data_IF_715354786387
#
_entry.id   IF_715354786387
#
_cell.length_a   1.000
_cell.length_b   1.000
_cell.length_c   1.000
_cell.angle_alpha   90.00
_cell.angle_beta   90.00
_cell.angle_gamma   90.00
#
_symmetry.space_group_name_H-M   'P 1'
#
loop_
_entity.id
_entity.type
_entity.pdbx_description
1 polymer ?
#
# COMPACT_ATOMS: atom_id res chain seq x y z
N UNK A 1 66.45 -33.99 -66.21
CA UNK A 1 66.17 -33.31 -65.78
C UNK A 1 65.58 -33.73 -64.23
N UNK A 2 66.32 -33.84 -62.71
CA UNK A 2 66.03 -34.18 -61.75
C UNK A 2 64.80 -33.35 -60.58
N UNK A 3 63.88 -34.33 -60.71
CA UNK A 3 62.66 -34.08 -59.85
C UNK A 3 63.02 -33.08 -58.66
N UNK A 4 62.78 -31.56 -57.83
CA UNK A 4 63.07 -31.10 -56.75
C UNK A 4 61.72 -31.44 -55.80
N UNK A 5 61.71 -32.65 -54.81
CA UNK A 5 60.20 -32.24 -53.97
C UNK A 5 60.08 -30.61 -53.44
N UNK A 6 58.72 -30.36 -53.01
CA UNK A 6 58.51 -29.02 -52.23
C UNK A 6 57.84 -29.48 -51.03
N UNK A 7 59.32 -28.66 -49.91
CA UNK A 7 59.07 -28.94 -48.62
C UNK A 7 58.24 -27.20 -48.22
N UNK A 8 56.91 -26.99 -48.40
CA UNK A 8 56.03 -26.74 -47.64
C UNK A 8 55.42 -27.65 -46.38
N UNK A 9 55.36 -26.55 -45.38
CA UNK A 9 54.92 -27.54 -43.68
C UNK A 9 53.09 -27.59 -44.67
N UNK A 10 52.66 -28.58 -43.91
CA UNK A 10 51.02 -29.19 -44.22
C UNK A 10 50.30 -28.95 -43.14
N UNK A 11 50.54 -27.91 -42.77
CA UNK A 11 49.70 -27.10 -41.35
C UNK A 11 50.10 -25.48 -41.07
N UNK A 12 48.74 -24.80 -41.70
CA UNK A 12 48.36 -23.54 -41.85
C UNK A 12 48.27 -23.19 -39.91
N UNK A 13 48.01 -24.02 -38.66
CA UNK A 13 47.77 -23.82 -37.54
C UNK A 13 48.99 -22.88 -36.63
N UNK A 14 48.49 -21.70 -36.32
CA UNK A 14 49.89 -21.18 -35.78
C UNK A 14 50.34 -21.72 -34.77
N UNK A 15 51.42 -22.18 -34.24
CA UNK A 15 51.97 -22.56 -32.70
C UNK A 15 52.01 -21.66 -31.88
N UNK A 16 51.45 -21.88 -31.31
CA UNK A 16 50.48 -21.32 -30.14
C UNK A 16 52.58 -20.79 -29.36
N UNK A 17 52.79 -19.39 -29.14
CA UNK A 17 54.08 -18.90 -28.20
C UNK A 17 54.06 -19.57 -26.64
N UNK A 18 54.95 -19.91 -26.46
CA UNK A 18 55.25 -20.16 -24.64
C UNK A 18 54.41 -19.36 -24.07
N UNK A 19 53.97 -19.58 -23.12
CA UNK A 19 53.13 -18.43 -21.84
C UNK A 19 54.18 -17.96 -21.18
N UNK A 20 54.06 -16.85 -20.75
CA UNK A 20 55.06 -15.96 -20.32
C UNK A 20 54.08 -15.96 -19.04
N UNK A 21 55.70 -16.40 -18.23
CA UNK A 21 55.52 -17.05 -16.47
C UNK A 21 54.42 -16.04 -15.82
N UNK A 22 54.09 -14.63 -15.88
CA UNK A 22 53.79 -13.76 -15.23
C UNK A 22 52.12 -13.20 -15.82
N UNK A 23 51.13 -13.53 -15.31
CA UNK A 23 49.76 -13.05 -15.40
C UNK A 23 49.78 -11.65 -14.49
N UNK A 24 48.74 -10.70 -15.90
CA UNK A 24 48.69 -9.75 -14.89
C UNK A 24 47.88 -9.11 -13.72
N UNK A 25 48.45 -8.99 -12.65
CA UNK A 25 47.20 -9.12 -10.87
C UNK A 25 45.72 -8.16 -11.76
N UNK A 26 45.01 -8.85 -11.67
CA UNK A 26 43.60 -8.64 -11.99
C UNK A 26 42.99 -7.60 -10.88
N UNK A 27 42.13 -6.72 -11.00
CA UNK A 27 41.88 -5.92 -9.62
C UNK A 27 40.97 -6.57 -9.14
N UNK A 28 41.15 -6.68 -7.56
CA UNK A 28 40.20 -7.32 -6.69
C UNK A 28 38.62 -7.08 -6.77
N UNK A 29 38.80 -6.07 -7.31
CA UNK A 29 37.31 -4.99 -7.51
C UNK A 29 36.51 -5.47 -8.55
N UNK A 30 37.46 -5.78 -9.84
CA UNK A 30 37.33 -6.49 -11.30
C UNK A 30 36.44 -8.00 -10.35
N UNK A 31 37.64 -8.82 -9.90
CA UNK A 31 36.99 -10.31 -9.84
C UNK A 31 36.08 -10.31 -8.71
N UNK A 32 35.59 -9.52 -7.62
CA UNK A 32 34.50 -9.51 -6.69
C UNK A 32 33.08 -8.91 -7.81
N UNK A 33 33.01 -8.01 -8.25
CA UNK A 33 32.03 -7.75 -9.07
C UNK A 33 31.97 -8.70 -10.68
N UNK A 34 33.08 -9.41 -10.89
CA UNK A 34 32.32 -10.53 -11.93
C UNK A 34 31.83 -11.81 -10.95
N UNK A 35 32.89 -11.91 -10.12
CA UNK A 35 31.65 -13.25 -9.16
C UNK A 35 30.80 -12.78 -8.49
N UNK A 36 30.25 -11.73 -8.71
CA UNK A 36 28.86 -11.19 -8.12
C UNK A 36 27.29 -10.74 -9.24
N UNK A 37 28.16 -10.41 -10.36
CA UNK A 37 27.43 -10.27 -11.50
C UNK A 37 27.21 -11.77 -12.07
N UNK A 38 28.17 -12.47 -12.37
CA UNK A 38 27.98 -14.33 -13.57
C UNK A 38 28.32 -15.55 -12.55
N UNK A 39 28.40 -15.19 -11.58
CA UNK A 39 28.26 -16.86 -10.34
C UNK A 39 27.00 -16.66 -10.32
N UNK A 40 26.38 -18.41 -10.92
CA UNK A 40 25.04 -18.67 -10.73
C UNK A 40 25.46 -19.30 -9.04
N UNK A 41 25.22 -17.65 -8.05
CA UNK A 41 25.08 -18.08 -6.82
C UNK A 41 23.43 -18.52 -5.98
N UNK A 42 22.07 -18.91 -7.10
CA UNK A 42 21.70 -19.92 -7.10
C UNK A 42 22.19 -21.29 -6.62
N UNK A 43 21.82 -21.87 -5.73
CA UNK A 43 22.24 -23.52 -5.66
C UNK A 43 20.82 -24.31 -6.72
N UNK A 44 21.65 -25.30 -6.66
CA UNK A 44 20.53 -25.90 -8.46
C UNK A 44 19.27 -26.29 -7.01
N UNK A 45 17.84 -26.21 -7.88
CA UNK A 45 16.66 -26.52 -7.32
C UNK A 45 16.72 -27.21 -6.54
N UNK A 46 15.57 -27.34 -5.56
CA UNK A 46 15.19 -28.05 -4.29
C UNK A 46 14.91 -29.32 -4.76
N UNK A 47 14.89 -31.20 -4.51
CA UNK A 47 14.15 -32.31 -5.27
C UNK A 47 13.64 -32.98 -3.72
N UNK A 48 12.63 -32.46 -3.68
CA UNK A 48 11.93 -33.51 -2.56
C UNK A 48 11.51 -34.88 -2.79
N UNK A 49 11.65 -35.43 -1.83
CA UNK A 49 10.93 -37.16 -1.57
C UNK A 49 9.23 -36.72 -1.41
N UNK A 50 8.66 -38.21 -2.03
CA UNK A 50 7.52 -37.87 -2.16
C UNK A 50 6.69 -37.44 -0.39
N UNK A 51 7.20 -38.36 0.86
CA UNK A 51 6.65 -37.45 1.91
C UNK A 51 6.92 -36.30 1.86
N UNK A 52 8.26 -35.83 1.84
CA UNK A 52 8.45 -34.43 1.90
C UNK A 52 7.56 -33.18 0.88
N UNK A 53 7.43 -33.72 -0.42
CA UNK A 53 6.53 -32.87 -0.73
C UNK A 53 4.92 -32.91 -0.51
N UNK A 54 4.40 -33.38 0.19
CA UNK A 54 2.94 -33.43 0.53
C UNK A 54 3.17 -32.92 1.92
N UNK A 55 3.97 -32.96 2.84
CA UNK A 55 4.26 -31.70 3.82
C UNK A 55 4.65 -30.54 3.28
N UNK A 56 4.94 -29.96 2.34
CA UNK A 56 5.56 -29.12 2.11
C UNK A 56 4.24 -28.53 1.28
N UNK A 57 3.34 -29.15 0.63
CA UNK A 57 2.18 -29.05 -0.26
C UNK A 57 0.86 -28.19 0.67
N UNK A 58 0.46 -29.24 2.13
CA UNK A 58 -0.10 -29.41 2.77
C UNK A 58 -0.02 -27.81 3.71
N UNK A 59 1.61 -27.76 3.92
CA UNK A 59 2.05 -26.26 4.99
C UNK A 59 1.36 -25.46 3.99
N UNK A 60 1.89 -25.27 2.53
CA UNK A 60 1.99 -24.39 1.35
C UNK A 60 0.28 -23.66 1.56
N UNK A 61 -0.67 -24.61 1.71
CA UNK A 61 -2.27 -24.74 1.04
C UNK A 61 -2.53 -24.32 2.53
N UNK A 62 -2.15 -24.12 3.31
CA UNK A 62 -2.68 -23.97 4.60
C UNK A 62 -2.13 -22.21 4.48
N UNK A 63 -1.27 -22.06 4.77
CA UNK A 63 -0.56 -20.68 4.70
C UNK A 63 -1.55 -20.06 3.73
N UNK A 64 -2.04 -20.25 2.15
CA UNK A 64 -2.61 -19.73 1.20
C UNK A 64 -3.92 -19.38 1.53
N UNK A 65 -4.79 -20.62 2.38
CA UNK A 65 -6.23 -20.06 3.35
C UNK A 65 -6.02 -19.08 4.37
N UNK A 66 -5.18 -19.17 5.13
CA UNK A 66 -4.50 -17.98 6.26
C UNK A 66 -4.67 -16.82 5.93
N UNK A 67 -3.53 -16.63 4.76
CA UNK A 67 -3.31 -15.27 4.10
C UNK A 67 -4.76 -14.92 3.57
N UNK A 68 -5.66 -16.21 2.93
CA UNK A 68 -6.95 -15.25 2.53
C UNK A 68 -7.71 -15.10 3.43
N UNK A 69 -8.12 -15.89 4.52
CA UNK A 69 -9.00 -15.49 5.78
C UNK A 69 -7.86 -13.88 6.60
N UNK A 70 -6.64 -13.64 5.82
CA UNK A 70 -6.85 -12.42 6.64
C UNK A 70 -6.85 -11.05 6.06
N UNK A 71 -7.16 -11.21 4.65
CA UNK A 71 -7.54 -10.56 3.82
C UNK A 71 -8.88 -9.82 3.81
N UNK A 72 -9.88 -11.29 3.87
CA UNK A 72 -11.04 -10.82 3.82
C UNK A 72 -11.53 -10.33 4.98
N UNK A 73 -10.48 -10.76 6.46
CA UNK A 73 -10.78 -10.15 7.51
C UNK A 73 -10.40 -8.31 7.64
N UNK A 74 -9.22 -8.37 6.97
CA UNK A 74 -9.06 -6.69 6.78
C UNK A 74 -10.18 -5.77 5.52
N UNK A 75 -10.66 -6.61 4.77
CA UNK A 75 -11.36 -5.99 3.83
C UNK A 75 -13.10 -5.81 4.85
N UNK A 76 -13.45 -7.10 4.81
CA UNK A 76 -14.51 -6.45 5.94
C UNK A 76 -14.04 -5.71 6.82
N UNK A 77 -13.00 -5.31 7.96
CA UNK A 77 -13.27 -4.28 8.83
C UNK A 77 -13.01 -2.57 7.82
N UNK A 78 -12.07 -3.08 6.74
CA UNK A 78 -12.69 -1.67 6.28
C UNK A 78 -13.56 -1.29 5.39
N UNK A 79 -14.72 -2.24 4.95
CA UNK A 79 -15.85 -2.14 4.80
C UNK A 79 -16.84 -1.61 5.79
N UNK A 80 -16.65 -2.17 7.05
CA UNK A 80 -17.14 -2.01 8.33
C UNK A 80 -17.15 -0.13 8.60
N UNK A 81 -15.72 0.00 8.43
CA UNK A 81 -15.34 1.39 8.78
C UNK A 81 -16.04 2.47 7.95
N UNK A 82 -16.05 1.57 6.61
CA UNK A 82 -16.29 2.53 5.42
C UNK A 82 -18.00 2.82 5.37
N UNK A 83 -18.99 1.94 5.90
CA UNK A 83 -20.51 2.10 6.29
C UNK A 83 -20.26 2.86 7.68
N UNK A 84 -19.93 2.66 8.56
CA UNK A 84 -19.95 3.38 9.67
C UNK A 84 -20.04 5.17 9.29
N UNK A 85 -18.82 5.21 8.60
CA UNK A 85 -18.17 6.92 8.25
C UNK A 85 -19.43 7.06 7.42
N UNK A 86 -19.78 6.27 6.13
CA UNK A 86 -21.05 6.69 5.22
C UNK A 86 -22.19 7.52 6.64
N UNK A 87 -22.41 6.20 6.83
CA UNK A 87 -23.86 5.81 7.62
C UNK A 87 -23.69 7.74 8.49
N UNK A 88 -22.68 7.35 9.19
CA UNK A 88 -22.20 9.15 10.20
C UNK A 88 -22.43 10.41 8.99
N UNK A 89 -22.18 10.19 7.93
CA UNK A 89 -22.28 11.60 6.91
C UNK A 89 -23.28 11.61 6.31
N UNK A 90 -24.43 10.58 6.41
CA UNK A 90 -26.00 10.78 5.62
C UNK A 90 -26.34 11.28 6.58
N UNK A 91 -26.35 10.87 7.90
CA UNK A 91 -26.99 11.56 9.24
C UNK A 91 -26.13 13.11 9.38
N UNK A 92 -25.04 13.70 9.16
CA UNK A 92 -24.86 15.18 9.40
C UNK A 92 -25.53 15.71 7.68
N UNK A 93 -25.90 14.88 6.62
CA UNK A 93 -26.94 15.91 5.52
C UNK A 93 -28.34 16.15 5.86
N UNK A 94 -28.74 15.40 6.81
CA UNK A 94 -30.07 15.66 7.58
C UNK A 94 -30.13 16.55 8.43
N UNK A 95 -28.78 17.28 9.26
CA UNK A 95 -28.85 17.45 10.53
C UNK A 95 -28.51 19.42 9.91
N UNK A 96 -29.09 20.28 10.83
CA UNK A 96 -29.34 21.48 11.28
C UNK A 96 -27.86 21.96 11.47
N UNK A 97 -27.88 23.32 11.93
CA UNK A 97 -26.48 24.10 12.24
C UNK A 97 -26.77 23.67 13.76
N UNK A 98 -27.16 23.57 14.42
CA UNK A 98 -27.39 22.99 15.96
C UNK A 98 -27.11 21.30 16.17
N UNK A 99 -26.79 20.55 15.49
CA UNK A 99 -26.55 19.27 15.55
C UNK A 99 -28.08 18.64 15.56
N UNK A 100 -29.00 19.25 15.23
CA UNK A 100 -30.71 18.45 15.57
C UNK A 100 -30.62 18.28 14.04
N UNK A 101 -31.26 16.61 14.27
CA UNK A 101 -32.21 16.56 13.13
C UNK A 101 -33.23 17.17 12.21
N UNK A 102 -32.84 17.57 11.06
CA UNK A 102 -34.21 18.52 10.56
C UNK A 102 -35.25 17.85 10.04
N UNK A 103 -36.70 18.24 10.25
CA UNK A 103 -37.66 17.48 9.62
C UNK A 103 -37.41 17.48 8.47
N UNK A 104 -37.90 16.10 7.84
CA UNK A 104 -37.63 15.60 6.32
C UNK A 104 -38.82 16.53 5.61
N UNK A 105 -39.56 17.34 6.25
CA UNK A 105 -40.47 18.74 5.82
C UNK A 105 -39.73 19.76 4.69
N UNK A 106 -38.70 19.85 4.90
CA UNK A 106 -38.03 21.41 4.93
C UNK A 106 -36.64 20.49 4.13
N UNK A 107 -36.52 19.73 3.50
CA UNK A 107 -35.53 18.95 2.62
C UNK A 107 -35.96 19.29 1.37
N UNK A 108 -37.45 19.31 1.37
CA UNK A 108 -37.75 19.84 -0.35
C UNK A 108 -38.14 21.13 -0.73
N UNK A 109 -37.21 21.81 -1.62
CA UNK A 109 -37.07 23.36 -1.85
C UNK A 109 -38.31 23.01 -2.76
N UNK A 110 -39.47 23.73 -2.48
CA UNK A 110 -40.70 24.52 -3.04
C UNK A 110 -41.53 23.41 -3.23
N UNK A 111 -42.00 22.46 -1.92
CA UNK A 111 -43.52 21.84 -2.03
C UNK A 111 -44.27 22.45 -0.64
N UNK A 112 -44.49 23.89 -1.32
CA UNK A 112 -45.45 24.48 0.18
C UNK A 112 -46.55 23.26 0.24
N UNK A 113 -47.06 22.31 0.55
CA UNK A 113 -48.09 21.82 0.78
C UNK A 113 -49.16 21.96 2.21
N UNK A 114 -49.78 23.09 1.28
CA UNK A 114 -50.22 23.88 2.05
C UNK A 114 -52.20 23.46 2.62
N UNK A 115 -51.87 22.05 3.65
CA UNK A 115 -52.90 21.61 4.10
C UNK A 115 -52.81 21.81 5.55
N UNK A 116 -53.82 22.65 5.66
CA UNK A 116 -54.51 22.63 6.93
C UNK A 116 -53.62 22.73 8.54
N UNK A 117 -53.06 23.73 9.30
CA UNK A 117 -53.23 23.25 10.83
C UNK A 117 -52.47 24.65 11.51
N UNK A 118 -53.14 25.08 12.38
CA UNK A 118 -52.59 26.30 12.92
C UNK A 118 -51.59 27.28 13.28
N UNK A 119 -52.10 28.67 12.91
CA UNK A 119 -51.40 29.39 12.85
C UNK A 119 -49.67 29.10 14.16
N UNK A 120 -48.71 29.27 13.35
CA UNK A 120 -47.31 28.71 13.59
C UNK A 120 -47.10 30.27 14.50
N UNK A 121 -46.65 30.17 15.41
CA UNK A 121 -46.42 31.18 16.31
C UNK A 121 -45.01 31.93 15.70
N UNK A 122 -45.14 33.09 15.23
CA UNK A 122 -44.29 34.04 15.09
C UNK A 122 -42.84 34.03 15.52
N UNK A 123 -42.08 32.96 16.94
CA UNK A 123 -41.39 32.75 16.87
C UNK A 123 -40.57 31.50 16.43
N UNK A 124 -42.05 30.55 16.13
CA UNK A 124 -41.70 29.15 15.35
C UNK A 124 -41.34 29.42 13.82
N UNK A 125 -41.96 30.09 13.17
CA UNK A 125 -41.55 30.52 11.56
C UNK A 125 -40.30 31.27 11.62
N UNK A 126 -39.59 32.01 13.04
CA UNK A 126 -38.26 32.36 12.71
C UNK A 126 -37.05 31.81 13.64
N UNK A 127 -37.65 30.59 13.73
CA UNK A 127 -36.70 28.72 14.38
C UNK A 127 -36.46 28.31 13.65
N UNK A 128 -37.45 28.60 12.07
CA UNK A 128 -37.47 27.27 10.59
C UNK A 128 -35.69 27.21 10.09
N UNK A 129 -35.41 26.42 10.21
CA UNK A 129 -34.16 25.91 9.61
C UNK A 129 -33.91 26.36 8.14
N UNK A 130 -32.96 27.50 7.96
CA UNK A 130 -33.19 28.06 5.89
C UNK A 130 -32.43 26.87 5.65
N UNK A 131 -33.41 26.54 4.66
CA UNK A 131 -32.35 25.91 3.61
C UNK A 131 -30.74 25.70 2.98
N UNK A 132 -30.02 26.26 3.81
CA UNK A 132 -28.72 26.93 3.75
C UNK A 132 -28.44 26.31 4.91
N UNK A 133 -28.92 26.05 6.22
CA UNK A 133 -28.20 25.61 7.48
C UNK A 133 -28.51 23.82 7.35
N UNK A 134 -29.49 23.11 6.73
CA UNK A 134 -29.32 21.57 6.79
C UNK A 134 -27.85 21.26 5.72
N UNK A 135 -27.25 20.21 6.13
CA UNK A 135 -26.69 19.71 5.34
C UNK A 135 -24.92 20.48 5.51
N UNK A 136 -25.21 21.67 6.13
CA UNK A 136 -24.07 22.42 6.18
C UNK A 136 -22.88 22.00 6.59
N UNK A 137 -22.67 20.66 8.03
CA UNK A 137 -21.92 20.28 8.66
C UNK A 137 -21.25 19.42 7.82
N UNK A 138 -22.06 18.80 6.71
CA UNK A 138 -21.73 17.56 5.75
C UNK A 138 -20.97 18.34 4.83
N UNK A 139 -21.43 19.53 4.34
CA UNK A 139 -20.77 20.37 3.19
C UNK A 139 -18.99 20.64 3.85
N UNK A 140 -18.84 21.28 5.43
CA UNK A 140 -17.65 21.24 5.56
C UNK A 140 -16.70 20.27 5.65
N UNK A 141 -17.17 19.02 6.14
CA UNK A 141 -16.58 17.85 6.42
C UNK A 141 -16.16 16.89 4.83
N UNK A 142 -17.17 17.65 4.19
CA UNK A 142 -16.64 17.19 2.82
C UNK A 142 -15.24 18.11 2.19
N UNK A 143 -14.87 18.84 2.70
CA UNK A 143 -13.86 19.62 1.97
C UNK A 143 -12.30 19.03 2.01
N UNK A 144 -12.25 18.99 1.13
CA UNK A 144 -10.43 18.11 0.99
C UNK A 144 -9.11 19.50 1.23
N UNK A 145 -9.56 20.23 2.09
CA UNK A 145 -8.34 20.91 2.33
C UNK A 145 -7.14 20.14 3.31
N UNK A 146 -6.00 20.59 2.56
CA UNK A 146 -4.91 20.37 3.13
C UNK A 146 -4.29 18.46 2.70
N UNK A 147 -5.48 18.06 2.61
CA UNK A 147 -5.43 16.31 2.23
C UNK A 147 -4.30 15.67 1.87
N UNK A 148 -3.98 16.91 1.14
CA UNK A 148 -2.63 16.54 0.29
C UNK A 148 -1.01 16.26 0.65
N UNK A 149 -1.47 17.04 1.74
CA UNK A 149 0.02 17.72 2.81
C UNK A 149 0.54 16.78 3.27
N UNK A 150 -0.04 15.67 3.84
CA UNK A 150 0.35 14.35 3.87
C UNK A 150 0.07 13.98 5.56
N UNK A 151 0.80 12.79 6.42
CA UNK A 151 0.56 12.69 8.08
C UNK A 151 2.00 13.29 8.47
N UNK A 152 1.84 13.53 9.47
CA UNK A 152 2.82 14.42 10.75
C UNK A 152 3.65 12.79 10.53
N UNK A 153 4.89 13.43 10.35
CA UNK A 153 6.25 12.10 10.43
C UNK A 153 6.52 11.30 11.58
N UNK A 154 5.66 11.55 12.97
CA UNK A 154 5.70 11.08 14.08
C UNK A 154 4.43 10.00 14.11
N UNK A 155 3.81 10.01 13.41
CA UNK A 155 2.92 9.13 13.43
C UNK A 155 3.20 7.65 12.31
N UNK A 156 4.12 8.06 11.45
CA UNK A 156 4.33 7.05 10.08
C UNK A 156 5.05 5.90 11.10
N UNK A 157 5.59 5.76 12.36
CA UNK A 157 6.15 4.36 12.94
C UNK A 157 5.58 3.21 13.35
N UNK A 158 6.60 2.41 12.17
CA UNK A 158 6.25 0.92 12.39
C UNK A 158 6.03 0.47 13.20
N UNK A 159 5.31 -0.86 13.93
CA UNK A 159 5.03 -1.58 15.21
C UNK A 159 6.53 -2.58 14.65
N UNK A 160 7.46 -2.29 15.91
CA UNK A 160 8.62 -2.93 16.71
C UNK A 160 8.23 -4.07 17.37
N UNK A 161 9.29 -4.97 17.27
CA UNK A 161 9.17 -6.28 18.04
C UNK A 161 9.10 -6.63 18.99
N UNK A 162 10.18 -5.28 19.83
CA UNK A 162 10.34 -4.74 21.65
C UNK A 162 9.77 -3.57 21.69
N UNK A 163 9.76 -2.76 22.50
CA UNK A 163 9.20 -1.29 22.71
C UNK A 163 10.47 -1.01 23.14
N UNK A 164 10.87 0.79 22.80
CA UNK A 164 11.97 1.26 23.37
C UNK A 164 11.87 1.38 24.61
N UNK A 165 13.13 1.69 25.35
CA UNK A 165 13.52 1.62 26.58
C UNK A 165 12.28 2.64 27.51
N UNK A 166 12.36 4.06 26.84
CA UNK A 166 11.65 4.65 27.26
C UNK A 166 10.02 4.83 26.99
N UNK A 167 9.52 3.62 26.26
CA UNK A 167 8.53 3.76 26.38
C UNK A 167 7.89 4.92 25.28
N UNK A 168 6.68 5.24 25.88
CA UNK A 168 5.95 6.82 25.42
C UNK A 168 6.48 7.98 26.30
N UNK A 169 6.38 8.99 25.31
CA UNK A 169 6.42 10.24 25.68
C UNK A 169 5.41 10.83 26.74
N UNK A 170 5.52 10.75 27.85
CA UNK A 170 4.53 11.55 28.75
C UNK A 170 4.75 13.14 28.76
N UNK A 171 5.99 13.82 29.20
CA UNK A 171 6.41 14.95 29.17
C UNK A 171 6.18 15.69 27.59
N UNK A 172 5.66 14.86 26.76
CA UNK A 172 5.46 15.69 25.52
C UNK A 172 4.69 17.43 25.75
N UNK A 173 5.60 18.11 25.21
CA UNK A 173 5.04 19.55 25.22
C UNK A 173 4.87 19.77 23.43
N UNK A 174 3.71 20.93 23.53
CA UNK A 174 3.28 21.67 22.12
C UNK A 174 4.76 22.81 22.18
N UNK A 175 5.59 22.15 20.84
CA UNK A 175 6.32 23.78 20.19
C UNK A 175 5.85 24.72 19.94
#
# INVERSE_FOLDING_TARGET
>A
MPFQPQVSPFSTSATLLARKKERPKKDKRITELRYHLMHPQTPRPLRFGRSRYLRHWTIHRAWQLYRRQQREARERELQRLYHSMRDACEELRHMDELGNRAPLSDATPGVIEDEGGEAETREQVRARPTGKEVGRLYRKAMKKQDVWKGFPIEYARPLTDYPSRDGWNIGWKRP
#
